data_IF_265900500575
#
_entry.id   IF_265900500575
#
_cell.length_a   1.000
_cell.length_b   1.000
_cell.length_c   1.000
_cell.angle_alpha   90.00
_cell.angle_beta   90.00
_cell.angle_gamma   90.00
#
_symmetry.space_group_name_H-M   'P 1'
#
loop_
_entity.id
_entity.type
_entity.pdbx_description
1 polymer ?
#
# COMPACT_ATOMS: atom_id res chain seq x y z
N UNK A 1 4.75 -0.11 16.77
CA UNK A 1 3.87 -0.40 17.55
C UNK A 1 3.07 -1.40 16.97
N UNK A 2 2.05 -2.18 17.33
CA UNK A 2 1.39 -3.24 16.57
C UNK A 2 0.08 -3.28 16.69
N UNK A 3 -1.01 -3.26 16.24
CA UNK A 3 -2.06 -2.75 15.88
C UNK A 3 -3.22 -3.94 15.29
N UNK A 4 -4.08 -5.26 15.78
CA UNK A 4 -4.50 -5.89 15.19
C UNK A 4 -5.80 -6.04 15.13
N UNK A 5 -6.59 -5.91 14.10
CA UNK A 5 -7.95 -6.38 13.71
C UNK A 5 -8.54 -7.22 13.17
N UNK A 6 -9.18 -8.38 13.32
CA UNK A 6 -9.94 -9.46 13.22
C UNK A 6 -11.17 -9.12 12.24
N UNK A 7 -11.19 -10.04 11.41
CA UNK A 7 -12.73 -9.92 10.17
C UNK A 7 -13.40 -11.14 9.68
N UNK A 8 -14.67 -11.66 10.52
CA UNK A 8 -14.85 -12.92 9.54
C UNK A 8 -15.93 -12.56 9.16
N UNK A 9 -15.52 -13.32 7.77
CA UNK A 9 -16.18 -13.48 6.16
C UNK A 9 -17.40 -14.40 6.18
N UNK A 10 -17.94 -14.51 5.68
CA UNK A 10 -18.65 -15.67 5.22
C UNK A 10 -18.84 -15.99 3.73
N UNK A 11 -18.82 -17.24 3.45
CA UNK A 11 -18.66 -17.59 1.96
C UNK A 11 -18.92 -16.61 0.71
N UNK A 12 -20.79 -16.54 1.20
CA UNK A 12 -21.01 -15.71 0.10
C UNK A 12 -20.24 -14.49 -0.17
N UNK A 13 -19.47 -13.95 0.34
CA UNK A 13 -18.84 -12.81 0.43
C UNK A 13 -17.55 -12.91 0.55
N UNK A 14 -16.60 -13.91 0.11
CA UNK A 14 -15.51 -14.71 0.12
C UNK A 14 -15.27 -14.13 -1.42
N UNK A 15 -14.05 -14.16 -1.59
CA UNK A 15 -13.22 -13.21 -2.98
C UNK A 15 -12.19 -14.24 -2.84
N UNK A 16 -11.52 -14.47 -3.97
CA UNK A 16 -10.51 -15.11 -4.24
C UNK A 16 -9.83 -14.97 -5.51
N UNK A 17 -8.98 -14.79 -6.15
CA UNK A 17 -8.17 -14.61 -7.53
C UNK A 17 -8.38 -15.84 -8.19
N UNK A 18 -8.53 -17.05 -7.98
CA UNK A 18 -9.20 -17.98 -8.47
C UNK A 18 -10.29 -18.00 -9.48
N UNK A 19 -11.46 -17.41 -8.51
CA UNK A 19 -13.09 -17.31 -9.02
C UNK A 19 -12.65 -16.62 -10.23
N UNK A 20 -13.09 -17.10 -11.20
CA UNK A 20 -13.74 -16.36 -12.79
C UNK A 20 -15.51 -15.93 -12.50
N UNK A 21 -15.42 -14.84 -11.88
CA UNK A 21 -16.70 -14.40 -11.16
C UNK A 21 -17.12 -13.35 -12.38
N UNK A 22 -18.47 -13.17 -12.39
CA UNK A 22 -19.18 -11.69 -13.27
C UNK A 22 -18.67 -10.49 -12.90
N UNK A 23 -18.61 -9.69 -13.21
CA UNK A 23 -18.08 -8.24 -12.88
C UNK A 23 -19.01 -7.50 -11.91
N UNK A 24 -20.30 -7.35 -11.87
CA UNK A 24 -20.92 -6.73 -11.14
C UNK A 24 -20.65 -7.80 -9.48
N UNK A 25 -20.79 -8.74 -9.41
CA UNK A 25 -21.03 -9.72 -8.29
C UNK A 25 -19.65 -9.20 -7.52
N UNK A 26 -18.47 -9.61 -8.32
CA UNK A 26 -17.52 -9.15 -7.78
C UNK A 26 -17.28 -7.37 -7.39
N UNK A 27 -18.04 -6.31 -7.53
CA UNK A 27 -18.17 -5.39 -7.17
C UNK A 27 -18.59 -4.82 -6.23
N UNK A 28 -20.05 -5.92 -6.24
CA UNK A 28 -21.04 -5.94 -5.05
C UNK A 28 -20.26 -6.67 -3.91
N UNK A 29 -19.51 -7.86 -4.15
CA UNK A 29 -18.74 -8.59 -2.23
C UNK A 29 -17.89 -7.58 -2.28
N UNK A 30 -17.07 -6.95 -2.93
CA UNK A 30 -15.77 -5.99 -2.88
C UNK A 30 -16.32 -4.85 -2.26
N UNK A 31 -17.43 -4.44 -2.51
CA UNK A 31 -18.43 -3.27 -1.53
C UNK A 31 -18.42 -3.54 0.26
N UNK A 32 -19.12 -5.10 0.09
CA UNK A 32 -19.61 -5.46 1.71
C UNK A 32 -18.36 -5.75 1.89
N UNK A 33 -17.31 -6.55 1.74
CA UNK A 33 -16.36 -6.19 2.58
C UNK A 33 -15.72 -5.26 2.85
N UNK A 34 -15.43 -4.67 2.23
CA UNK A 34 -14.88 -2.56 2.41
C UNK A 34 -15.69 -2.28 3.50
N UNK A 35 -17.15 -1.95 3.17
CA UNK A 35 -17.89 -1.64 4.67
C UNK A 35 -17.55 -2.43 6.03
N UNK A 36 -18.16 -3.87 5.93
CA UNK A 36 -17.60 -4.50 6.78
C UNK A 36 -16.30 -4.74 7.55
N UNK A 37 -15.18 -4.23 7.27
CA UNK A 37 -13.67 -3.87 7.47
C UNK A 37 -13.81 -2.52 7.95
N UNK A 38 -14.01 -1.46 7.26
CA UNK A 38 -14.15 -0.13 7.82
C UNK A 38 -15.34 -0.15 9.26
N UNK A 39 -16.37 -0.50 9.44
CA UNK A 39 -16.85 -0.86 10.43
C UNK A 39 -16.46 -1.54 11.78
N UNK A 40 -15.64 -2.66 11.33
CA UNK A 40 -15.09 -3.51 12.54
C UNK A 40 -14.11 -2.70 12.57
N UNK A 41 -13.08 -2.07 12.28
CA UNK A 41 -11.80 -0.99 12.52
C UNK A 41 -12.45 0.13 13.28
N UNK A 42 -13.50 0.77 13.13
CA UNK A 42 -13.85 1.85 13.64
C UNK A 42 -14.47 1.13 15.19
N UNK A 43 -15.21 0.37 15.45
CA UNK A 43 -15.20 -0.32 16.79
C UNK A 43 -13.41 -1.00 17.34
N UNK A 44 -12.85 -1.65 16.37
CA UNK A 44 -11.85 -1.81 17.39
C UNK A 44 -10.53 -1.00 17.82
N UNK A 45 -11.05 0.35 17.93
CA UNK A 45 -10.34 1.26 18.47
C UNK A 45 -8.98 1.50 18.05
N UNK A 46 -8.79 0.70 16.67
CA UNK A 46 -6.81 1.50 16.41
C UNK A 46 -6.57 3.30 16.31
N UNK A 47 -5.29 3.11 16.27
CA UNK A 47 -4.87 4.52 15.98
C UNK A 47 -4.33 4.79 14.62
N UNK A 48 -4.39 5.85 14.25
CA UNK A 48 -3.97 6.48 13.02
C UNK A 48 -2.07 6.23 13.34
N UNK A 49 -1.90 5.58 11.99
CA UNK A 49 -0.13 5.46 11.98
C UNK A 49 -0.11 6.72 10.46
N UNK A 50 1.73 6.81 10.76
CA UNK A 50 1.80 7.46 9.52
C UNK A 50 2.22 6.28 8.74
N UNK A 51 3.38 5.39 9.02
CA UNK A 51 3.32 4.23 8.32
C UNK A 51 3.18 3.01 8.87
N UNK A 52 3.25 1.74 7.94
CA UNK A 52 2.62 0.82 8.70
C UNK A 52 3.34 -0.34 7.19
N UNK A 53 3.85 -1.63 8.19
CA UNK A 53 3.58 -3.06 7.70
C UNK A 53 2.57 -3.58 7.35
N UNK A 54 1.70 -4.28 6.51
CA UNK A 54 0.56 -4.97 7.05
C UNK A 54 0.87 -6.21 6.83
N UNK A 55 0.26 -6.90 7.72
CA UNK A 55 0.52 -9.02 7.40
C UNK A 55 -1.03 -9.10 7.79
N UNK A 56 -1.29 -9.89 6.96
CA UNK A 56 -2.76 -10.38 6.33
C UNK A 56 -2.35 -11.81 6.73
N UNK A 57 -3.35 -12.20 7.97
CA UNK A 57 -3.41 -13.37 8.19
C UNK A 57 -4.61 -14.31 7.75
N UNK A 58 -4.38 -15.27 7.03
CA UNK A 58 -5.83 -15.81 6.48
C UNK A 58 -6.07 -17.03 7.34
N UNK A 59 -7.33 -17.20 7.57
CA UNK A 59 -8.33 -18.64 8.40
C UNK A 59 -9.14 -19.25 7.65
N UNK A 60 -8.86 -20.13 7.45
CA UNK A 60 -9.64 -20.71 6.35
C UNK A 60 -11.06 -21.92 6.85
N UNK A 61 -11.80 -21.98 6.29
CA UNK A 61 -12.88 -22.60 7.23
C UNK A 61 -12.53 -24.65 7.09
N UNK A 62 -11.55 -24.54 6.16
CA UNK A 62 -10.90 -26.59 5.97
C UNK A 62 -8.88 -26.42 6.31
N UNK A 63 -9.01 -27.38 7.23
CA UNK A 63 -7.75 -27.56 7.16
C UNK A 63 -6.86 -28.04 5.74
N UNK A 64 -7.68 -28.13 4.70
CA UNK A 64 -7.02 -28.02 2.87
C UNK A 64 -6.28 -27.19 2.58
N UNK A 65 -5.14 -27.27 2.18
CA UNK A 65 -3.50 -26.40 2.04
C UNK A 65 -4.50 -25.98 0.72
N UNK A 66 -4.56 -24.42 1.40
CA UNK A 66 -4.82 -23.37 0.08
C UNK A 66 -3.59 -21.88 0.64
N UNK A 67 -3.84 -21.75 -0.77
CA UNK A 67 -2.37 -20.53 -0.70
C UNK A 67 -2.77 -19.44 -0.42
N UNK A 68 -2.41 -18.64 0.72
CA UNK A 68 -2.78 -17.36 1.17
C UNK A 68 -2.64 -16.57 0.60
N UNK A 69 -2.22 -16.10 -0.87
CA UNK A 69 -2.09 -15.29 -2.05
C UNK A 69 -3.78 -15.46 -2.96
N UNK A 70 -4.22 -16.80 -2.38
CA UNK A 70 -5.77 -16.25 -3.32
C UNK A 70 -6.44 -15.49 -2.54
N UNK A 71 -6.36 -15.05 -1.48
CA UNK A 71 -7.07 -14.17 -0.41
C UNK A 71 -6.80 -12.96 -0.93
N UNK A 72 -5.69 -12.42 -1.74
CA UNK A 72 -5.17 -10.96 -2.01
C UNK A 72 -6.63 -9.92 -2.42
N UNK A 73 -7.50 -10.65 -3.22
CA UNK A 73 -8.53 -9.43 -3.23
C UNK A 73 -9.40 -9.40 -2.48
N UNK A 74 -9.97 -10.29 -1.30
CA UNK A 74 -10.46 -10.35 0.00
C UNK A 74 -9.79 -9.07 0.66
N UNK A 75 -8.82 -9.09 1.25
CA UNK A 75 -7.81 -8.57 1.40
C UNK A 75 -7.58 -7.31 1.21
N UNK A 76 -7.58 -6.87 0.43
CA UNK A 76 -7.15 -5.55 -0.41
C UNK A 76 -8.40 -5.06 -0.31
N UNK A 77 -9.43 -5.77 -0.30
CA UNK A 77 -10.88 -5.04 0.04
C UNK A 77 -11.19 -4.63 1.54
N UNK A 78 -10.86 -5.27 2.27
CA UNK A 78 -10.78 -5.29 3.73
C UNK A 78 -9.72 -3.85 4.31
N UNK A 79 -8.32 -3.53 3.30
CA UNK A 79 -7.39 -3.21 3.92
C UNK A 79 -8.03 -1.64 3.71
N UNK A 80 -8.56 -1.28 2.16
CA UNK A 80 -8.97 0.14 1.62
C UNK A 80 -10.45 0.06 2.44
N UNK A 81 -11.08 -0.52 3.07
CA UNK A 81 -12.07 -0.11 3.92
C UNK A 81 -11.23 0.18 5.39
N UNK A 82 -10.95 -0.44 6.13
CA UNK A 82 -10.05 0.24 7.56
C UNK A 82 -9.65 1.42 6.70
N UNK A 83 -8.40 1.75 5.94
CA UNK A 83 -7.77 2.84 5.72
C UNK A 83 -8.94 4.27 5.38
N UNK A 84 -9.96 3.56 4.08
CA UNK A 84 -10.67 5.11 4.17
C UNK A 84 -11.45 5.30 5.37
N UNK A 85 -12.07 4.45 6.18
CA UNK A 85 -12.96 4.68 7.26
C UNK A 85 -12.08 5.62 8.34
N UNK A 86 -10.96 5.11 8.75
CA UNK A 86 -10.15 5.90 9.72
C UNK A 86 -9.48 7.04 9.93
N UNK A 87 -9.10 6.83 8.43
CA UNK A 87 -8.21 8.14 8.54
C UNK A 87 -7.07 7.44 8.89
N UNK A 88 -6.45 6.77 8.83
CA UNK A 88 -5.31 5.87 9.42
C UNK A 88 -4.13 6.21 8.99
N UNK A 89 -4.29 6.51 7.40
CA UNK A 89 -2.97 7.12 7.14
C UNK A 89 -3.24 8.74 6.94
N UNK A 90 -2.61 9.83 7.84
CA UNK A 90 -2.87 11.24 7.57
C UNK A 90 -2.89 11.51 6.10
N UNK A 91 -3.47 12.41 5.38
CA UNK A 91 -3.39 12.66 3.85
C UNK A 91 -3.37 11.77 2.54
N UNK A 92 -3.82 12.14 1.50
CA UNK A 92 -3.93 10.93 0.52
C UNK A 92 -1.88 10.15 -0.06
N UNK A 93 -2.03 8.71 0.13
CA UNK A 93 -1.90 8.02 -0.45
C UNK A 93 -1.98 6.41 -0.32
N UNK A 94 -2.23 6.00 -1.01
CA UNK A 94 -1.72 3.98 -1.13
C UNK A 94 -0.08 3.72 -0.89
N UNK A 95 0.75 5.10 -0.16
CA UNK A 95 1.96 5.19 -0.60
C UNK A 95 2.33 4.84 0.98
N UNK A 96 2.20 4.89 2.35
CA UNK A 96 2.16 4.36 3.13
C UNK A 96 1.73 2.82 3.75
N UNK A 97 1.64 2.35 2.75
CA UNK A 97 1.87 0.51 3.28
C UNK A 97 2.67 0.51 2.70
N UNK A 98 3.78 -0.05 3.44
CA UNK A 98 5.85 -0.09 2.95
C UNK A 98 5.42 -1.77 2.36
N UNK A 99 4.59 -2.54 3.11
CA UNK A 99 4.42 -4.09 2.40
C UNK A 99 3.32 -4.74 2.89
N UNK A 100 2.69 -5.64 1.78
CA UNK A 100 1.63 -6.80 2.70
C UNK A 100 2.25 -7.82 2.31
N UNK A 101 2.18 -8.49 3.41
CA UNK A 101 2.38 -9.89 3.57
C UNK A 101 1.48 -10.94 4.18
N UNK A 102 1.17 -11.97 3.05
CA UNK A 102 0.20 -12.74 3.57
C UNK A 102 0.58 -14.22 4.29
N UNK A 103 0.07 -14.03 5.14
CA UNK A 103 0.61 -15.69 6.10
C UNK A 103 -1.07 -16.57 6.54
N UNK A 104 -0.78 -17.71 6.61
CA UNK A 104 -1.77 -18.63 6.87
C UNK A 104 -2.06 -18.47 8.11
N UNK A 105 -3.23 -18.20 8.62
CA UNK A 105 -3.78 -18.73 10.01
C UNK A 105 -3.95 -20.07 10.43
N UNK A 106 -4.52 -20.07 11.83
CA UNK A 106 -5.32 -21.55 12.27
C UNK A 106 -6.82 -21.62 11.55
N UNK A 107 -7.07 -22.42 11.03
CA UNK A 107 -8.78 -22.50 10.91
C UNK A 107 -9.57 -22.04 11.76
N UNK A 108 -10.19 -21.78 10.79
CA UNK A 108 -11.60 -21.10 11.58
C UNK A 108 -12.41 -22.09 12.53
N UNK A 109 -12.93 -23.22 12.21
CA UNK A 109 -13.19 -23.97 12.91
C UNK A 109 -14.59 -24.20 12.28
N UNK A 110 -15.01 -23.26 11.54
CA UNK A 110 -16.22 -22.81 11.65
C UNK A 110 -16.53 -23.21 10.14
N UNK A 111 -17.42 -23.71 9.52
CA UNK A 111 -17.78 -24.14 7.98
C UNK A 111 -18.53 -22.99 7.56
N UNK A 112 -18.03 -22.56 6.47
CA UNK A 112 -18.58 -21.49 5.54
C UNK A 112 -18.06 -20.40 5.87
N UNK A 113 -16.98 -19.95 6.89
CA UNK A 113 -16.49 -18.89 7.57
C UNK A 113 -15.23 -18.77 7.30
N UNK A 114 -14.25 -17.19 6.65
CA UNK A 114 -13.18 -17.31 6.43
C UNK A 114 -12.99 -15.96 7.51
N UNK A 115 -11.72 -16.07 8.18
CA UNK A 115 -10.88 -14.91 8.88
C UNK A 115 -9.95 -14.21 8.68
N UNK A 116 -10.27 -12.69 8.24
CA UNK A 116 -8.58 -11.82 7.94
C UNK A 116 -8.41 -11.55 9.50
N UNK A 117 -7.38 -12.16 9.60
CA UNK A 117 -6.55 -11.04 10.52
C UNK A 117 -5.56 -9.94 10.52
N UNK A 118 -5.57 -9.05 10.53
CA UNK A 118 -4.71 -8.14 9.98
C UNK A 118 -4.11 -7.36 10.67
N UNK A 119 -3.21 -7.57 10.90
CA UNK A 119 -1.87 -6.64 11.71
C UNK A 119 -1.32 -5.51 11.42
N UNK A 120 -1.40 -4.47 12.06
CA UNK A 120 -0.82 -3.26 11.19
C UNK A 120 0.63 -2.61 12.51
N UNK A 121 1.37 -2.99 11.81
CA UNK A 121 3.21 -2.39 12.04
C UNK A 121 3.96 -1.43 12.31
N UNK A 122 3.20 -0.35 13.00
CA UNK A 122 3.80 1.02 12.58
C UNK A 122 5.40 0.70 12.59
N UNK A 123 6.03 1.69 11.02
CA UNK A 123 7.32 1.73 10.68
C UNK A 123 8.05 3.20 11.20
N UNK A 124 8.32 3.11 12.40
CA UNK A 124 9.30 4.53 12.55
C UNK A 124 9.89 4.85 11.28
N UNK A 125 9.17 5.83 10.64
CA UNK A 125 10.11 6.55 9.79
C UNK A 125 11.46 6.86 9.93
N UNK A 126 12.09 5.82 9.07
CA UNK A 126 13.63 5.80 8.61
C UNK A 126 13.84 7.22 8.54
N UNK A 127 14.45 8.15 9.77
CA UNK A 127 14.73 9.41 9.39
C UNK A 127 15.61 9.83 8.24
N UNK A 128 15.67 9.67 6.82
CA UNK A 128 16.58 10.05 5.98
C UNK A 128 16.78 11.48 5.88
N UNK A 129 16.87 11.90 6.59
CA UNK A 129 17.29 13.42 7.35
C UNK A 129 19.05 13.44 7.17
N UNK A 130 19.77 12.51 6.73
CA UNK A 130 20.83 12.19 7.13
C UNK A 130 21.38 12.12 5.63
N UNK A 131 20.56 12.24 4.86
CA UNK A 131 21.40 12.48 3.08
C UNK A 131 20.81 13.79 2.65
N UNK A 132 21.81 14.65 3.30
CA UNK A 132 22.24 15.81 2.23
C UNK A 132 22.90 15.82 1.43
N UNK A 133 22.48 15.51 0.36
CA UNK A 133 22.57 15.88 -1.57
C UNK A 133 23.60 16.79 -1.34
N UNK A 134 24.65 17.10 -2.05
CA UNK A 134 25.56 18.33 -1.95
C UNK A 134 24.32 19.38 -2.59
N UNK A 135 24.25 20.39 -1.76
CA UNK A 135 23.07 21.39 -3.13
C UNK A 135 24.34 21.98 -3.92
N UNK A 136 24.21 22.11 -5.40
CA UNK A 136 24.98 22.70 -6.05
C UNK A 136 24.77 24.22 -5.79
N UNK A 137 25.81 24.81 -5.49
CA UNK A 137 25.59 26.27 -4.98
C UNK A 137 25.40 27.07 -5.78
N UNK A 138 24.35 27.45 -6.32
CA UNK A 138 23.82 28.56 -7.65
C UNK A 138 24.47 29.90 -6.90
N UNK A 139 25.65 30.30 -6.81
CA UNK A 139 25.67 31.54 -6.45
C UNK A 139 25.52 32.74 -7.73
N UNK A 140 24.52 33.43 -7.28
CA UNK A 140 23.87 35.12 -8.24
C UNK A 140 24.98 35.81 -7.68
N UNK A 141 25.61 36.53 -8.70
CA UNK A 141 26.34 37.89 -8.59
C UNK A 141 27.23 38.61 -7.67
N UNK A 142 27.85 38.83 -8.05
CA UNK A 142 28.77 40.19 -8.12
C UNK A 142 30.39 40.48 -8.37
N UNK A 143 30.65 40.95 -9.87
CA UNK A 143 31.84 41.70 -9.57
C UNK A 143 33.08 41.64 -10.61
N UNK A 144 32.92 42.24 -11.92
CA UNK A 144 33.59 42.84 -12.48
C UNK A 144 35.34 41.56 -13.26
N UNK A 145 35.15 41.44 -14.56
CA UNK A 145 36.34 42.24 -15.27
C UNK A 145 36.54 41.98 -17.01
N UNK A 146 36.43 42.76 -17.53
CA UNK A 146 36.46 42.71 -19.54
C UNK A 146 37.51 41.77 -20.24
N UNK A 147 37.04 41.74 -21.47
CA UNK A 147 37.95 41.08 -22.20
C UNK A 147 37.26 40.24 -23.11
N UNK A 148 37.23 39.45 -24.14
CA UNK A 148 37.24 40.35 -25.59
C UNK A 148 36.92 39.50 -26.41
N UNK A 149 36.34 39.98 -27.67
CA UNK A 149 35.27 40.00 -28.58
C UNK A 149 35.75 38.72 -29.91
N UNK A 150 36.67 37.68 -29.60
CA UNK A 150 37.40 36.96 -30.84
C UNK A 150 38.21 35.52 -30.93
N UNK A 151 36.91 34.88 -30.35
CA UNK A 151 37.23 33.47 -30.28
C UNK A 151 36.08 32.43 -30.45
N UNK A 152 35.01 32.92 -31.98
CA UNK A 152 34.54 32.12 -31.76
C UNK A 152 34.28 31.83 -33.46
N UNK A 153 35.53 31.32 -33.74
CA UNK A 153 35.69 30.26 -35.39
C UNK A 153 36.53 28.78 -35.19
N UNK A 154 35.27 27.88 -35.79
CA UNK A 154 35.99 26.32 -35.47
C UNK A 154 35.33 25.52 -34.81
N UNK A 155 35.23 24.46 -35.87
CA UNK A 155 34.37 23.13 -35.14
C UNK A 155 33.15 23.35 -34.52
N UNK A 156 31.99 22.53 -35.27
CA UNK A 156 32.25 21.82 -35.93
C UNK A 156 30.97 21.31 -37.11
N UNK A 157 30.62 21.52 -38.60
CA UNK A 157 29.71 20.66 -39.85
C UNK A 157 29.26 19.15 -38.74
N UNK A 158 27.95 18.92 -39.29
CA UNK A 158 27.48 17.58 -39.95
C UNK A 158 27.53 16.46 -39.25
N UNK A 159 25.86 16.22 -39.06
CA UNK A 159 25.64 14.97 -39.08
C UNK A 159 24.16 14.89 -38.47
N UNK A 160 23.06 14.86 -39.26
CA UNK A 160 22.00 14.14 -39.46
C UNK A 160 20.89 13.85 -40.36
N UNK A 161 20.99 12.70 -41.26
CA UNK A 161 19.88 12.82 -42.22
C UNK A 161 19.91 11.02 -41.40
N UNK A 162 18.40 11.07 -41.06
CA UNK A 162 17.33 10.04 -41.61
C UNK A 162 16.34 10.45 -41.33
#
# INVERSE_FOLDING_TARGET
MIQTVTIDIPTSWWLTSNQRMHWPEKARRTRVIRNVAGFVALRSGLHPVERATVTVWVGYPSTRRQDPANASPAAKAAIDGIVATRRLLADDDAEHLTAVTFRRDEPTGRKGWYRLRIEFEEVAGNDTSGIRSPRSGQGDAEGSAMLSSDELKGFSKEASQS
#
